data_IF_641575442098
#
_entry.id   IF_641575442098
#
_cell.length_a   1.000
_cell.length_b   1.000
_cell.length_c   1.000
_cell.angle_alpha   90.00
_cell.angle_beta   90.00
_cell.angle_gamma   90.00
#
_symmetry.space_group_name_H-M   'P 1'
#
loop_
_entity.id
_entity.type
_entity.pdbx_description
1 polymer ?
#
# COMPACT_ATOMS: atom_id res chain seq x y z
N UNK A 1 19.53 -25.07 5.80
CA UNK A 1 18.13 -23.84 5.59
C UNK A 1 17.60 -23.63 7.29
N UNK A 2 18.37 -22.53 6.97
CA UNK A 2 17.89 -21.50 8.32
C UNK A 2 16.73 -21.54 8.53
N UNK A 3 16.05 -21.99 9.82
CA UNK A 3 14.82 -21.82 10.43
C UNK A 3 14.66 -20.51 10.85
N UNK A 4 14.27 -19.70 9.94
CA UNK A 4 13.86 -18.14 11.10
C UNK A 4 13.09 -18.15 11.40
N UNK A 5 12.64 -19.35 13.17
CA UNK A 5 11.44 -18.54 13.97
C UNK A 5 11.67 -16.55 14.26
N UNK A 6 10.66 -15.96 13.36
CA UNK A 6 10.40 -14.55 13.13
C UNK A 6 9.66 -14.86 14.65
N UNK A 7 9.84 -13.76 16.23
CA UNK A 7 9.21 -13.61 17.00
C UNK A 7 7.65 -13.12 16.49
N UNK A 8 6.37 -13.20 16.85
CA UNK A 8 5.11 -13.62 16.69
C UNK A 8 5.26 -11.31 16.90
N UNK A 9 5.98 -11.32 17.47
CA UNK A 9 5.71 -9.94 18.53
C UNK A 9 6.50 -8.96 17.54
N UNK A 10 7.73 -9.73 16.69
CA UNK A 10 8.42 -8.81 15.82
C UNK A 10 7.87 -8.79 14.42
N UNK A 11 7.25 -9.86 14.14
CA UNK A 11 5.95 -10.12 12.53
C UNK A 11 5.04 -8.54 13.15
N UNK A 12 4.38 -8.72 14.01
CA UNK A 12 3.63 -7.09 14.58
C UNK A 12 3.74 -5.95 14.59
N UNK A 13 4.66 -5.95 15.22
CA UNK A 13 5.89 -4.41 15.03
C UNK A 13 6.35 -3.70 13.60
N UNK A 14 6.58 -4.59 12.90
CA UNK A 14 7.25 -4.82 11.70
C UNK A 14 6.17 -4.41 10.42
N UNK A 15 4.78 -5.14 11.20
CA UNK A 15 3.69 -5.25 9.90
C UNK A 15 3.28 -3.71 10.41
N UNK A 16 2.83 -3.08 11.64
CA UNK A 16 2.41 -1.85 12.04
C UNK A 16 3.30 -0.32 11.21
N UNK A 17 5.05 -0.75 11.38
CA UNK A 17 5.48 0.20 11.12
C UNK A 17 5.36 0.20 9.35
N UNK A 18 5.00 -0.93 8.45
CA UNK A 18 4.73 -1.03 7.12
C UNK A 18 3.93 -0.78 7.22
N UNK A 19 2.56 -0.99 7.40
CA UNK A 19 1.42 -0.06 7.28
C UNK A 19 1.06 1.32 7.44
N UNK A 20 1.81 1.82 8.60
CA UNK A 20 1.86 3.22 8.56
C UNK A 20 2.90 3.93 7.58
N UNK A 21 3.76 3.20 7.59
CA UNK A 21 4.37 3.96 5.91
C UNK A 21 3.24 3.89 4.99
N UNK A 22 3.06 2.40 4.65
CA UNK A 22 2.31 2.18 3.18
C UNK A 22 1.31 3.19 2.98
N UNK A 23 0.44 3.30 4.43
CA UNK A 23 -1.02 4.47 4.72
C UNK A 23 -0.31 6.45 4.06
N UNK A 24 0.87 6.57 4.75
CA UNK A 24 1.58 7.71 4.30
C UNK A 24 1.72 7.53 2.57
N UNK A 25 2.34 6.63 2.38
CA UNK A 25 2.67 6.90 0.84
C UNK A 25 1.19 7.21 -0.24
N UNK A 26 0.17 5.90 0.28
CA UNK A 26 -1.19 5.42 -0.98
C UNK A 26 -1.82 7.24 -0.50
N UNK A 27 -1.61 7.80 0.85
CA UNK A 27 -2.25 9.19 1.50
C UNK A 27 -1.75 10.28 0.48
N UNK A 28 -0.20 10.24 -0.10
CA UNK A 28 0.35 10.91 -1.00
C UNK A 28 -0.35 10.53 -1.97
N UNK A 29 -0.33 9.40 -2.71
CA UNK A 29 -0.79 9.19 -4.04
C UNK A 29 -2.31 9.83 -4.34
N UNK A 30 -3.03 9.14 -3.03
CA UNK A 30 -4.17 9.69 -3.66
C UNK A 30 -4.45 11.33 -3.41
N UNK A 31 -4.04 12.24 -2.65
CA UNK A 31 -4.01 13.94 -3.26
C UNK A 31 -3.26 13.82 -4.12
N UNK A 32 -2.07 13.00 -4.55
CA UNK A 32 -1.71 13.88 -5.64
C UNK A 32 -2.67 13.34 -7.12
N UNK A 33 -3.03 12.26 -7.31
CA UNK A 33 -3.73 11.57 -8.63
C UNK A 33 -4.39 10.97 -8.15
N UNK A 34 -6.09 11.37 -7.59
CA UNK A 34 -7.43 11.12 -7.15
C UNK A 34 -7.76 11.40 -8.36
N UNK A 35 -8.63 11.34 -8.74
CA UNK A 35 -9.65 11.34 -10.32
C UNK A 35 -9.21 11.51 -11.25
N UNK A 36 -7.36 10.78 -11.10
CA UNK A 36 -6.86 10.06 -12.64
C UNK A 36 -6.90 8.76 -13.06
N UNK A 37 -6.56 8.50 -13.79
CA UNK A 37 -6.99 7.27 -14.40
C UNK A 37 -6.02 5.96 -13.54
N UNK A 38 -6.60 5.04 -13.44
CA UNK A 38 -6.55 3.94 -12.64
C UNK A 38 -5.10 3.28 -12.99
N UNK A 39 -4.37 3.35 -14.23
CA UNK A 39 -3.02 3.40 -14.80
C UNK A 39 -2.13 4.31 -14.13
N UNK A 40 -2.50 5.52 -14.09
CA UNK A 40 -1.30 6.40 -13.83
C UNK A 40 -1.73 6.51 -11.88
N UNK A 41 -3.06 5.86 -11.62
CA UNK A 41 -2.65 5.72 -9.99
C UNK A 41 -1.70 4.11 -9.50
N UNK A 42 -1.70 3.27 -10.48
CA UNK A 42 -0.92 2.20 -10.54
C UNK A 42 0.38 2.34 -10.09
N UNK A 43 0.67 3.21 -11.47
CA UNK A 43 2.28 3.49 -11.50
C UNK A 43 2.53 4.47 -10.62
N UNK A 44 1.75 5.27 -10.00
CA UNK A 44 2.22 6.24 -8.81
C UNK A 44 2.40 5.42 -7.82
N UNK A 45 1.77 4.25 -7.16
CA UNK A 45 1.43 2.94 -6.48
C UNK A 45 3.34 2.43 -6.11
N UNK A 46 3.18 1.63 -7.74
CA UNK A 46 4.62 0.95 -7.76
C UNK A 46 5.58 1.63 -7.52
N UNK A 47 5.75 2.96 -7.77
CA UNK A 47 6.90 3.65 -7.32
C UNK A 47 7.12 4.02 -6.10
N UNK A 48 6.19 3.89 -5.63
CA UNK A 48 6.28 4.55 -3.87
C UNK A 48 6.54 3.15 -2.88
N UNK A 49 5.66 2.49 -3.94
CA UNK A 49 5.01 1.18 -2.70
C UNK A 49 6.26 -0.06 -3.31
N UNK A 50 6.80 -0.01 -4.19
CA UNK A 50 7.60 -1.00 -5.08
C UNK A 50 6.73 -2.39 -5.23
N UNK A 51 7.16 -3.54 -4.36
CA UNK A 51 6.30 -4.83 -4.36
C UNK A 51 6.16 -5.20 -2.69
N UNK A 52 5.58 -4.05 -2.48
CA UNK A 52 5.34 -4.28 -0.51
C UNK A 52 3.12 -4.09 -0.90
N UNK A 53 2.91 -3.79 -2.42
CA UNK A 53 1.79 -4.73 -2.60
C UNK A 53 1.36 -5.29 -3.72
N UNK A 54 1.12 -6.27 -3.71
CA UNK A 54 0.56 -7.63 -4.66
C UNK A 54 -0.05 -7.27 -5.52
N UNK A 55 -0.06 -7.48 -6.96
CA UNK A 55 -0.65 -6.75 -8.03
C UNK A 55 -2.62 -7.07 -7.00
N UNK A 56 -2.92 -8.34 -6.66
CA UNK A 56 -4.51 -7.61 -6.32
C UNK A 56 -4.98 -6.58 -5.60
N UNK A 57 -4.20 -6.18 -4.54
CA UNK A 57 -4.30 -5.28 -3.55
C UNK A 57 -4.03 -3.91 -4.09
N UNK A 58 -2.91 -3.53 -5.30
CA UNK A 58 -2.67 -2.98 -5.33
C UNK A 58 -3.79 -2.10 -6.59
N UNK A 59 -4.39 -3.07 -7.53
CA UNK A 59 -5.53 -2.83 -8.27
C UNK A 59 -6.80 -2.12 -7.43
N UNK A 60 -7.21 -3.37 -6.54
CA UNK A 60 -8.46 -2.51 -5.66
C UNK A 60 -8.16 -1.22 -4.76
N UNK A 61 -6.52 -0.83 -4.51
CA UNK A 61 -6.30 0.55 -4.11
C UNK A 61 -6.04 1.55 -4.97
N UNK A 62 -5.65 1.26 -6.42
CA UNK A 62 -5.72 2.19 -7.57
C UNK A 62 -7.03 2.61 -8.02
N UNK A 63 -7.94 1.42 -8.21
CA UNK A 63 -9.59 1.65 -8.49
C UNK A 63 -10.27 2.69 -7.94
N UNK A 64 -10.12 2.52 -6.23
CA UNK A 64 -10.28 3.30 -5.03
C UNK A 64 -10.09 4.59 -5.05
N UNK A 65 -8.74 4.72 -5.38
CA UNK A 65 -7.68 6.33 -5.69
C UNK A 65 -8.49 7.12 -7.15
N UNK A 66 -8.65 6.07 -7.81
CA UNK A 66 -8.83 6.85 -9.12
C UNK A 66 -11.05 7.24 -9.37
N UNK A 67 -11.30 6.03 -8.20
CA UNK A 67 -12.69 6.52 -8.23
C UNK A 67 -12.90 8.10 -7.28
N UNK A 68 -11.37 8.11 -6.24
CA UNK A 68 -11.53 9.54 -5.02
C UNK A 68 -11.74 9.06 -3.93
N UNK A 69 -12.18 7.19 -3.92
CA UNK A 69 -12.27 6.70 -2.39
C UNK A 69 -10.94 6.37 -1.34
N UNK A 70 -10.62 7.35 -0.35
CA UNK A 70 -9.46 6.98 0.49
C UNK A 70 -9.95 5.55 1.24
N UNK A 71 -8.66 5.09 0.31
CA UNK A 71 -8.27 3.47 1.41
C UNK A 71 -7.60 3.77 2.38
N UNK A 72 -8.30 3.28 3.38
CA UNK A 72 -7.66 3.13 4.96
C UNK A 72 -7.21 1.34 4.95
N UNK A 73 -5.83 1.25 5.22
CA UNK A 73 -5.48 -0.17 5.58
C UNK A 73 -5.56 -0.43 7.08
N UNK A 74 -6.75 -1.15 7.58
CA UNK A 74 -6.94 -1.72 8.92
C UNK A 74 -6.29 -3.18 8.78
N UNK A 75 -4.98 -2.56 9.36
CA UNK A 75 -4.37 -3.76 10.31
C UNK A 75 -4.99 -4.05 11.12
#
# INVERSE_FOLDING_TARGET
MAGFKMDPNFEKNVTKQVAKNMQSDIDAVFRQHKGQSVDAVKRALQRKLGTALVEPALTTVAESISRGEKVTLKL
#
